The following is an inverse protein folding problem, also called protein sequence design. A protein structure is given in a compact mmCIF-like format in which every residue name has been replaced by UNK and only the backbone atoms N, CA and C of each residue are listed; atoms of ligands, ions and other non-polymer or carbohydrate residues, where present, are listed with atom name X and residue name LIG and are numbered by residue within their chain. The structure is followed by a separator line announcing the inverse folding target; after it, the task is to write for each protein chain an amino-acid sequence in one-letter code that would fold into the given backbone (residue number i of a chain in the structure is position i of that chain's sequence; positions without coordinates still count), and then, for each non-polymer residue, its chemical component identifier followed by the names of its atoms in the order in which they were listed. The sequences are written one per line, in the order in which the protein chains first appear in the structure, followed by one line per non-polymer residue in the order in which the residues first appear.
data_IF_989241255050
#
_entry.id   IF_989241255050
#
_cell.length_a   1.000
_cell.length_b   1.000
_cell.length_c   1.000
_cell.angle_alpha   90.00
_cell.angle_beta   90.00
_cell.angle_gamma   90.00
#
_symmetry.space_group_name_H-M   'P 1'
#
loop_
_entity.id
_entity.type
_entity.pdbx_description
1 polymer ?
#
# COMPACT_ATOMS: atom_id res chain seq x y z
N UNK A 1 4.45 1.00 -23.62
CA UNK A 1 5.71 0.29 -24.06
C UNK A 1 5.88 -1.87 -24.44
N UNK A 2 5.49 -1.78 -25.49
CA UNK A 2 5.68 -3.67 -25.29
C UNK A 2 7.21 -4.06 -24.90
N UNK A 3 7.56 -4.84 -24.23
CA UNK A 3 8.60 -5.69 -23.65
C UNK A 3 8.47 -6.40 -24.37
N UNK A 4 9.98 -7.08 -24.19
CA UNK A 4 9.91 -8.52 -24.85
C UNK A 4 9.71 -9.75 -24.53
N UNK A 5 9.44 -9.71 -23.42
CA UNK A 5 8.69 -10.10 -22.49
C UNK A 5 6.77 -10.22 -23.09
N UNK A 6 6.30 -9.44 -23.24
CA UNK A 6 4.83 -9.08 -23.80
C UNK A 6 4.64 -9.58 -25.00
N UNK A 7 5.64 -9.48 -25.83
CA UNK A 7 5.61 -9.88 -27.45
C UNK A 7 5.82 -12.10 -27.19
N UNK A 8 6.84 -12.52 -26.46
CA UNK A 8 6.91 -13.84 -26.22
C UNK A 8 6.03 -14.50 -25.62
N UNK A 9 5.26 -14.14 -24.37
CA UNK A 9 3.58 -14.22 -23.94
C UNK A 9 2.53 -14.27 -24.66
N UNK A 10 2.61 -13.21 -25.37
CA UNK A 10 1.40 -12.93 -26.75
C UNK A 10 1.30 -14.33 -27.68
N UNK A 11 3.05 -14.78 -27.55
CA UNK A 11 3.44 -15.74 -29.17
C UNK A 11 3.16 -17.07 -28.54
N UNK A 12 3.20 -17.34 -27.70
CA UNK A 12 3.11 -18.17 -26.42
C UNK A 12 1.94 -18.51 -26.56
N UNK A 13 1.05 -17.72 -26.15
CA UNK A 13 -0.50 -18.08 -26.25
C UNK A 13 -1.34 -17.50 -26.54
N UNK A 14 -0.86 -17.18 -28.53
CA UNK A 14 -1.40 -16.94 -29.66
C UNK A 14 -2.32 -15.93 -29.11
N UNK A 15 -2.50 -14.85 -28.54
CA UNK A 15 -2.57 -13.98 -28.06
C UNK A 15 -4.08 -14.17 -27.35
N UNK A 16 -4.26 -15.02 -26.96
CA UNK A 16 -6.19 -15.55 -26.20
C UNK A 16 -6.01 -14.95 -24.62
N UNK A 17 -5.16 -14.07 -24.05
CA UNK A 17 -5.15 -13.36 -22.50
C UNK A 17 -5.10 -11.83 -23.16
N UNK A 18 -5.77 -11.08 -23.53
CA UNK A 18 -5.22 -9.01 -23.98
C UNK A 18 -5.33 -9.26 -22.66
N UNK A 19 -6.34 -9.08 -21.64
CA UNK A 19 -7.31 -8.47 -20.75
C UNK A 19 -5.65 -8.78 -19.63
N UNK A 20 -4.29 -9.24 -19.87
CA UNK A 20 -3.57 -9.40 -18.83
C UNK A 20 -2.53 -8.48 -19.40
N UNK A 21 -2.16 -7.21 -18.70
CA UNK A 21 -1.13 -6.56 -18.78
C UNK A 21 -0.11 -6.63 -17.63
N UNK A 22 1.39 -7.22 -18.29
CA UNK A 22 2.63 -7.14 -17.37
C UNK A 22 2.96 -6.34 -16.70
N UNK A 23 3.20 -6.46 -15.21
CA UNK A 23 3.58 -5.35 -14.29
C UNK A 23 5.11 -5.79 -14.18
N UNK A 24 4.92 -6.70 -13.63
CA UNK A 24 6.87 -6.82 -13.27
C UNK A 24 7.18 -8.59 -12.70
N UNK A 25 8.32 -8.91 -12.76
CA UNK A 25 8.37 -10.49 -12.68
C UNK A 25 9.79 -10.12 -11.07
N UNK A 26 9.79 -11.32 -10.44
CA UNK A 26 10.53 -10.99 -9.42
C UNK A 26 11.14 -12.77 -9.05
N UNK A 27 12.13 -12.99 -9.12
CA UNK A 27 13.19 -13.76 -8.75
C UNK A 27 13.95 -13.93 -7.66
N UNK A 28 13.12 -15.44 -6.82
CA UNK A 28 13.55 -15.28 -5.24
C UNK A 28 14.42 -17.00 -5.57
N UNK A 29 15.72 -16.31 -5.29
CA UNK A 29 17.18 -16.94 -5.41
C UNK A 29 16.83 -18.52 -4.26
N UNK A 30 16.43 -18.22 -3.48
CA UNK A 30 16.38 -18.94 -2.01
C UNK A 30 15.40 -20.15 -2.03
N UNK A 31 14.27 -19.70 -3.12
CA UNK A 31 13.13 -21.25 -3.41
C UNK A 31 13.24 -21.32 -4.51
N UNK A 32 13.95 -20.77 -5.58
CA UNK A 32 14.52 -20.84 -7.22
C UNK A 32 13.20 -20.85 -8.21
N UNK A 33 12.44 -19.84 -7.38
CA UNK A 33 10.88 -18.95 -7.64
C UNK A 33 10.83 -18.24 -8.25
N UNK A 34 10.35 -17.57 -9.94
CA UNK A 34 9.82 -16.71 -9.95
C UNK A 34 8.95 -16.24 -10.22
N UNK A 35 7.93 -15.05 -9.77
CA UNK A 35 6.60 -14.80 -9.64
C UNK A 35 6.32 -13.33 -10.71
N UNK A 36 5.46 -14.08 -12.11
CA UNK A 36 5.06 -13.20 -12.80
C UNK A 36 3.86 -12.25 -12.72
N UNK A 37 3.53 -11.08 -12.03
CA UNK A 37 2.37 -10.47 -11.89
C UNK A 37 1.91 -9.44 -13.16
N UNK A 38 0.71 -10.18 -13.73
CA UNK A 38 0.15 -9.14 -14.32
C UNK A 38 -1.27 -8.35 -13.62
N UNK A 39 -1.28 -7.48 -14.38
CA UNK A 39 -2.85 -6.45 -13.92
C UNK A 39 -3.77 -7.02 -14.63
N UNK A 40 -4.96 -7.25 -14.27
CA UNK A 40 -6.40 -7.45 -15.00
C UNK A 40 -7.22 -6.41 -14.07
N UNK A 41 -8.44 -5.89 -15.18
CA UNK A 41 -9.36 -4.88 -14.79
C UNK A 41 -9.89 -6.22 -13.63
N UNK A 42 -10.77 -5.44 -12.94
CA UNK A 42 -11.91 -6.07 -11.64
C UNK A 42 -13.01 -6.57 -12.91
N UNK A 43 -13.15 -6.15 -13.80
CA UNK A 43 -14.28 -6.96 -14.71
C UNK A 43 -13.99 -8.14 -15.30
N UNK A 44 -13.10 -8.66 -16.21
CA UNK A 44 -12.17 -9.44 -16.56
C UNK A 44 -11.79 -10.40 -15.41
N UNK A 45 -11.86 -9.88 -14.30
CA UNK A 45 -11.38 -10.99 -13.22
C UNK A 45 -12.54 -11.79 -12.71
N UNK A 46 -13.54 -11.11 -13.26
CA UNK A 46 -14.74 -11.76 -12.61
C UNK A 46 -14.84 -13.23 -13.70
N UNK A 47 -14.84 -13.15 -15.00
CA UNK A 47 -14.59 -14.39 -16.04
C UNK A 47 -13.28 -14.80 -16.69
N UNK A 48 -12.25 -14.33 -15.71
CA UNK A 48 -11.00 -15.32 -15.59
C UNK A 48 -10.90 -16.64 -14.38
N UNK A 49 -10.96 -17.35 -15.14
CA UNK A 49 -11.57 -19.26 -14.35
C UNK A 49 -10.23 -19.66 -14.64
N UNK A 50 -10.16 -20.63 -13.78
CA UNK A 50 -8.57 -21.23 -13.08
C UNK A 50 -8.30 -21.84 -14.59
N UNK A 51 -9.32 -22.75 -14.79
CA UNK A 51 -8.82 -23.36 -16.40
C UNK A 51 -8.12 -22.20 -17.52
N UNK A 52 -7.89 -20.90 -17.37
CA UNK A 52 -7.38 -19.88 -18.16
C UNK A 52 -5.75 -19.50 -17.30
N UNK A 53 -6.08 -19.69 -15.67
CA UNK A 53 -4.90 -19.26 -15.05
C UNK A 53 -4.08 -20.20 -15.03
N UNK A 54 -4.36 -22.06 -15.44
CA UNK A 54 -3.22 -23.34 -15.74
C UNK A 54 -3.02 -22.93 -16.92
N UNK A 55 -3.41 -22.38 -18.06
CA UNK A 55 -3.33 -21.77 -19.30
C UNK A 55 -2.09 -21.03 -19.55
N UNK A 56 -1.86 -19.76 -18.60
CA UNK A 56 -0.80 -18.72 -18.78
C UNK A 56 -0.04 -19.29 -17.79
N UNK A 57 -0.01 -20.56 -16.60
CA UNK A 57 0.92 -20.62 -16.04
C UNK A 57 1.65 -21.70 -16.85
N UNK A 58 1.04 -22.58 -17.72
CA UNK A 58 1.80 -23.47 -18.59
C UNK A 58 2.45 -22.72 -19.43
N UNK A 59 1.98 -21.20 -20.54
CA UNK A 59 2.88 -20.44 -21.37
C UNK A 59 4.14 -20.21 -20.43
N UNK A 60 3.94 -19.55 -19.38
CA UNK A 60 4.92 -19.25 -18.25
C UNK A 60 6.08 -20.25 -18.02
N UNK A 61 5.69 -21.54 -17.89
CA UNK A 61 6.84 -22.70 -17.71
C UNK A 61 7.29 -23.00 -19.23
N UNK A 62 6.67 -22.63 -20.12
CA UNK A 62 6.97 -22.67 -21.50
C UNK A 62 8.65 -22.11 -22.03
N UNK A 63 7.99 -20.72 -21.87
CA UNK A 63 9.16 -19.33 -21.87
C UNK A 63 10.29 -19.47 -20.61
N UNK A 64 9.89 -20.11 -19.43
CA UNK A 64 10.81 -20.25 -18.36
C UNK A 64 11.24 -20.83 -17.88
N UNK A 65 12.34 -22.05 -18.57
CA UNK A 65 12.36 -23.34 -18.58
C UNK A 65 13.65 -23.80 -17.24
N UNK A 66 13.64 -24.33 -16.41
CA UNK A 66 14.66 -24.74 -15.51
C UNK A 66 14.23 -23.90 -13.85
N UNK A 67 12.63 -23.00 -13.64
CA UNK A 67 13.09 -22.39 -12.65
C UNK A 67 11.34 -22.92 -12.23
N UNK A 68 11.03 -22.76 -10.91
CA UNK A 68 9.54 -22.70 -10.40
C UNK A 68 8.97 -21.78 -11.30
N UNK A 69 7.89 -21.72 -11.48
CA UNK A 69 7.22 -20.49 -12.40
C UNK A 69 5.55 -19.96 -11.02
N UNK A 70 5.39 -18.88 -11.12
CA UNK A 70 4.02 -18.77 -10.79
C UNK A 70 3.44 -17.39 -11.17
N UNK A 71 2.00 -17.27 -11.30
CA UNK A 71 1.72 -15.97 -11.73
C UNK A 71 0.72 -15.49 -10.62
N UNK A 72 0.82 -14.11 -10.72
CA UNK A 72 0.02 -13.23 -9.82
C UNK A 72 -1.09 -12.43 -10.24
N UNK A 73 -2.54 -12.26 -10.17
CA UNK A 73 -3.11 -11.58 -11.13
C UNK A 73 -3.53 -10.23 -9.68
N UNK A 74 -3.08 -9.04 -10.12
CA UNK A 74 -3.45 -7.99 -9.37
C UNK A 74 -4.79 -7.18 -10.20
N UNK A 75 -5.86 -7.20 -9.66
CA UNK A 75 -7.51 -6.45 -9.81
C UNK A 75 -6.75 -5.02 -9.35
N UNK A 76 -7.01 -4.32 -10.43
CA UNK A 76 -7.22 -2.96 -10.86
C UNK A 76 -8.63 -2.75 -11.06
N UNK A 77 -8.75 -1.49 -10.61
CA UNK A 77 -10.47 -0.96 -10.39
C UNK A 77 -9.90 0.90 -11.13
N UNK A 78 -10.05 0.79 -11.91
CA UNK A 78 -9.81 2.28 -12.68
C UNK A 78 -11.24 2.86 -12.83
N UNK A 79 -11.61 3.73 -11.83
CA UNK A 79 -12.43 4.79 -11.54
C UNK A 79 -12.30 6.13 -11.54
N UNK A 80 -12.79 7.09 -11.60
CA UNK A 80 -12.43 8.33 -11.61
C UNK A 80 -11.65 8.82 -10.13
N UNK A 81 -12.15 8.27 -9.00
CA UNK A 81 -11.74 8.67 -8.27
C UNK A 81 -10.06 8.23 -7.47
N UNK A 82 -9.89 6.48 -8.12
CA UNK A 82 -9.14 6.20 -8.06
C UNK A 82 -7.99 6.25 -9.07
N UNK A 83 -7.90 7.16 -9.75
CA UNK A 83 -6.83 7.64 -11.06
C UNK A 83 -6.66 8.79 -10.53
N UNK A 84 -7.77 9.37 -10.05
CA UNK A 84 -7.49 11.00 -10.06
C UNK A 84 -6.53 11.04 -8.54
N UNK A 85 -6.33 9.73 -7.67
CA UNK A 85 -5.48 9.84 -6.45
C UNK A 85 -4.14 9.20 -6.89
N UNK A 86 -4.07 8.17 -7.84
CA UNK A 86 -2.68 7.83 -8.40
C UNK A 86 -2.61 9.41 -8.90
N UNK A 87 -2.82 10.03 -9.58
CA UNK A 87 -1.93 11.24 -10.15
C UNK A 87 -1.54 12.56 -9.09
N UNK A 88 -2.24 12.76 -8.04
CA UNK A 88 -2.25 13.33 -6.98
C UNK A 88 -1.17 12.37 -6.10
N UNK A 89 -1.01 11.19 -6.23
CA UNK A 89 0.24 10.69 -5.64
C UNK A 89 1.40 10.87 -6.58
N UNK A 90 1.31 10.71 -7.71
CA UNK A 90 2.16 10.97 -8.53
C UNK A 90 3.07 12.44 -8.22
N UNK A 91 2.32 13.59 -8.22
CA UNK A 91 2.45 14.56 -7.56
C UNK A 91 3.28 14.92 -6.57
N UNK A 92 2.58 14.50 -5.37
CA UNK A 92 3.24 14.39 -4.09
C UNK A 92 4.37 13.53 -4.48
N UNK A 93 5.14 12.48 -4.75
CA UNK A 93 5.32 12.00 -5.98
C UNK A 93 6.48 12.66 -6.53
N UNK A 94 7.03 13.52 -7.24
CA UNK A 94 7.84 13.98 -8.27
C UNK A 94 7.44 15.76 -8.14
N UNK A 95 6.60 16.05 -8.02
CA UNK A 95 6.05 17.93 -8.47
C UNK A 95 5.41 18.67 -6.99
N UNK A 96 6.20 18.53 -5.79
CA UNK A 96 5.29 19.10 -4.79
C UNK A 96 4.39 21.14 -4.91
N UNK A 97 5.01 21.36 -6.25
CA UNK A 97 4.71 22.65 -6.69
C UNK A 97 3.51 22.31 -7.28
N UNK A 98 3.46 21.34 -8.85
CA UNK A 98 1.88 21.09 -9.28
C UNK A 98 1.18 20.62 -8.23
N UNK A 99 1.11 19.29 -7.53
CA UNK A 99 0.34 18.97 -6.07
C UNK A 99 0.01 20.00 -5.51
N UNK A 100 0.42 20.74 -4.81
CA UNK A 100 -0.16 22.18 -3.77
C UNK A 100 -1.44 23.13 -5.01
N UNK A 101 -0.64 22.70 -6.30
CA UNK A 101 -1.55 23.84 -7.17
C UNK A 101 -2.64 22.96 -7.89
N UNK A 102 -3.02 21.87 -7.66
CA UNK A 102 -3.90 21.08 -8.37
C UNK A 102 -5.70 21.25 -7.82
N UNK A 103 -6.65 21.27 -8.46
CA UNK A 103 -8.04 21.23 -8.23
C UNK A 103 -8.30 20.69 -8.56
N UNK A 104 -9.73 20.56 -8.15
CA UNK A 104 -10.69 19.31 -9.26
C UNK A 104 -10.75 19.45 -10.70
N UNK A 105 -11.06 20.98 -10.52
CA UNK A 105 -10.69 21.68 -12.18
C UNK A 105 -9.59 21.32 -12.86
N UNK A 106 -8.65 21.50 -12.08
CA UNK A 106 -7.20 21.25 -12.64
C UNK A 106 -6.98 19.56 -13.68
N UNK A 107 -7.96 19.34 -13.38
CA UNK A 107 -8.04 17.43 -13.59
C UNK A 107 -8.81 16.98 -14.12
N UNK A 108 -9.24 16.93 -15.34
CA UNK A 108 -10.46 15.93 -16.26
C UNK A 108 -9.55 14.46 -16.20
N UNK A 109 -10.71 14.00 -16.36
CA UNK A 109 -10.94 12.14 -16.58
C UNK A 109 -11.49 11.93 -17.41
N UNK A 110 -11.30 11.02 -18.76
CA UNK A 110 -12.44 10.61 -19.07
C UNK A 110 -11.78 8.81 -19.39
N UNK A 111 -12.55 7.89 -18.39
CA UNK A 111 -12.24 6.65 -18.10
C UNK A 111 -12.94 5.74 -18.97
N UNK A 112 -12.60 4.49 -19.83
CA UNK A 112 -13.40 3.62 -20.45
C UNK A 112 -12.47 2.37 -20.29
N UNK A 113 -13.29 0.74 -20.63
CA UNK A 113 -12.68 -0.59 -19.65
C UNK A 113 -11.28 -0.44 -20.40
N UNK A 114 -10.96 0.57 -21.80
CA UNK A 114 -10.11 0.27 -22.50
C UNK A 114 -8.84 1.44 -22.67
N UNK A 115 -9.23 2.69 -21.79
CA UNK A 115 -8.43 3.40 -22.11
C UNK A 115 -8.67 4.73 -20.81
N UNK A 116 -7.71 5.52 -20.74
CA UNK A 116 -7.74 6.32 -19.32
C UNK A 116 -7.18 7.54 -20.06
N UNK A 117 -7.91 8.73 -20.45
CA UNK A 117 -7.63 9.72 -20.66
C UNK A 117 -7.42 11.07 -19.87
N UNK A 118 -6.21 11.53 -19.79
CA UNK A 118 -5.91 12.36 -18.71
C UNK A 118 -6.04 13.55 -18.83
N UNK A 119 -6.94 14.99 -18.68
CA UNK A 119 -6.62 16.24 -19.29
C UNK A 119 -5.93 16.93 -17.93
N UNK A 120 -5.16 17.65 -17.88
CA UNK A 120 -4.16 18.20 -16.83
C UNK A 120 -4.06 19.58 -17.07
N UNK A 121 -4.87 20.65 -16.72
CA UNK A 121 -5.25 21.92 -17.05
C UNK A 121 -4.54 22.81 -16.22
N UNK A 122 -3.49 23.71 -16.41
CA UNK A 122 -2.69 24.89 -15.96
C UNK A 122 -2.54 26.03 -16.22
N UNK A 123 -1.54 26.84 -16.04
CA UNK A 123 -1.36 28.32 -16.29
C UNK A 123 0.02 27.91 -17.55
N UNK A 124 -0.29 28.73 -18.80
CA UNK A 124 0.42 28.49 -19.60
C UNK A 124 2.08 28.86 -19.05
N UNK A 125 2.77 29.51 -18.22
CA UNK A 125 4.09 29.07 -17.62
C UNK A 125 4.01 27.50 -16.83
N UNK A 126 3.03 26.79 -16.39
CA UNK A 126 3.73 25.72 -15.45
C UNK A 126 3.19 24.89 -16.97
N UNK A 127 2.40 25.35 -17.77
CA UNK A 127 2.03 23.49 -18.63
C UNK A 127 3.55 23.82 -18.84
N UNK A 128 4.19 24.52 -19.98
CA UNK A 128 5.62 24.82 -20.26
C UNK A 128 6.75 23.96 -19.60
N UNK A 129 6.51 24.17 -18.33
CA UNK A 129 7.78 23.47 -17.28
C UNK A 129 7.06 22.36 -17.37
N UNK A 130 5.97 21.92 -17.27
CA UNK A 130 5.53 20.39 -17.50
C UNK A 130 5.86 19.80 -18.77
N UNK A 131 5.79 20.22 -19.59
CA UNK A 131 6.14 19.77 -20.82
C UNK A 131 7.66 19.92 -21.04
N UNK A 132 8.40 20.94 -20.90
CA UNK A 132 10.00 20.42 -20.60
C UNK A 132 10.59 19.68 -19.55
N UNK A 133 9.64 19.11 -18.60
CA UNK A 133 10.20 18.20 -17.71
C UNK A 133 9.42 16.72 -18.52
N UNK A 134 9.11 16.67 -19.41
CA UNK A 134 8.04 15.46 -20.00
C UNK A 134 7.20 14.51 -19.00
N UNK A 135 6.35 15.79 -18.11
CA UNK A 135 5.67 14.87 -17.25
C UNK A 135 4.61 14.03 -17.83
N UNK A 136 3.68 14.20 -18.73
CA UNK A 136 3.13 14.00 -19.25
C UNK A 136 3.39 12.30 -20.15
N UNK A 137 4.40 12.15 -20.36
CA UNK A 137 5.03 10.51 -20.68
C UNK A 137 5.69 9.81 -19.22
N UNK A 138 5.76 10.82 -18.26
CA UNK A 138 6.23 10.00 -16.89
C UNK A 138 5.07 9.72 -16.25
N UNK A 139 4.15 10.44 -15.87
CA UNK A 139 2.51 10.62 -15.85
C UNK A 139 1.52 9.25 -16.46
N UNK A 140 2.03 9.34 -17.63
CA UNK A 140 1.50 8.12 -18.54
C UNK A 140 2.28 6.48 -17.66
N UNK A 141 3.47 6.61 -18.00
CA UNK A 141 3.96 5.44 -17.42
C UNK A 141 3.92 5.01 -16.39
N UNK A 142 3.46 5.98 -14.98
CA UNK A 142 2.88 5.47 -13.60
C UNK A 142 1.99 5.21 -13.51
N UNK A 143 0.82 5.93 -14.42
CA UNK A 143 -0.72 5.31 -14.44
C UNK A 143 -0.64 3.72 -14.97
N UNK A 144 0.35 3.87 -16.29
CA UNK A 144 0.44 2.12 -17.02
C UNK A 144 1.08 0.89 -16.27
N UNK A 145 1.87 1.38 -15.08
CA UNK A 145 1.89 0.51 -14.29
C UNK A 145 1.01 -0.08 -12.91
N UNK A 146 0.35 0.99 -12.56
CA UNK A 146 -0.84 0.95 -11.87
C UNK A 146 -2.37 0.41 -12.03
N UNK A 147 -2.57 0.94 -13.96
CA UNK A 147 -4.04 0.62 -14.20
C UNK A 147 -3.61 -0.34 -15.48
N UNK A 148 -4.65 -1.49 -15.53
CA UNK A 148 -4.58 -2.51 -16.80
C UNK A 148 -5.10 -0.92 -18.22
N UNK A 149 -5.88 -0.45 -18.48
CA UNK A 149 -6.63 0.66 -18.94
C UNK A 149 -5.05 0.81 -20.10
N UNK A 150 -4.86 1.57 -21.09
CA UNK A 150 -3.74 2.12 -21.51
C UNK A 150 -4.21 3.70 -21.11
N UNK A 151 -2.88 4.24 -21.29
CA UNK A 151 -3.39 5.59 -20.18
C UNK A 151 -2.82 6.44 -21.72
N UNK A 152 -3.10 7.32 -21.50
CA UNK A 152 -3.67 8.98 -22.60
C UNK A 152 -3.09 10.15 -21.62
N UNK A 153 -2.40 11.24 -21.30
CA UNK A 153 -2.09 12.41 -20.93
C UNK A 153 -2.16 13.57 -21.52
N UNK A 154 -2.83 14.67 -21.28
CA UNK A 154 -2.81 15.61 -22.56
C UNK A 154 -2.48 17.09 -21.27
N UNK A 155 -1.82 17.72 -21.85
CA UNK A 155 -1.23 19.16 -21.27
C UNK A 155 -2.11 20.25 -22.10
N UNK A 156 -3.05 20.69 -21.31
CA UNK A 156 -3.83 22.10 -21.63
C UNK A 156 -3.71 23.01 -20.66
N UNK A 157 -3.28 24.82 -21.65
CA UNK A 157 -2.84 25.79 -20.99
C UNK A 157 -4.69 25.83 -20.65
N UNK A 158 -4.76 26.80 -19.66
CA UNK A 158 -5.80 27.66 -19.04
C UNK A 158 -5.37 28.86 -18.98
N UNK A 159 -6.49 29.75 -19.57
CA UNK A 159 -6.48 31.07 -19.27
C UNK A 159 -6.32 31.20 -17.59
N UNK A 160 -4.83 32.48 -17.36
CA UNK A 160 -4.87 32.64 -15.85
C UNK A 160 -6.37 33.47 -15.99
N UNK A 161 -6.79 32.27 -14.52
CA UNK A 161 -7.86 32.83 -14.05
C UNK A 161 -7.12 34.20 -13.38
N UNK A 162 -7.62 35.94 -13.07
CA UNK A 162 -7.03 37.04 -11.86
C UNK A 162 -6.41 36.02 -10.97
N UNK A 163 -5.25 36.75 -10.28
CA UNK A 163 -4.57 35.70 -9.16
C UNK A 163 -5.60 37.01 -8.19
N UNK A 164 -7.18 36.26 -7.85
CA UNK A 164 -7.46 36.98 -6.06
C UNK A 164 -6.48 36.01 -5.40
N UNK A 165 -5.85 37.37 -4.45
CA UNK A 165 -4.92 36.79 -3.21
C UNK A 165 -5.93 36.68 -2.58
N UNK A 166 -5.99 35.45 -2.47
CA UNK A 166 -7.08 35.00 -1.05
C UNK A 166 -6.39 35.00 0.29
N UNK A 167 -7.02 36.15 0.92
CA UNK A 167 -6.38 36.79 2.21
C UNK A 167 -7.46 35.28 2.90
N UNK A 168 -6.90 34.99 4.38
CA UNK A 168 -7.48 33.79 5.22
C UNK A 168 -8.97 33.57 5.27
N UNK A 169 -9.22 32.16 5.40
CA UNK A 169 -10.27 31.25 6.24
C UNK A 169 -11.58 31.25 5.20
N UNK A 170 -11.86 29.63 4.89
CA UNK A 170 -13.08 29.26 4.33
C UNK A 170 -12.89 27.94 4.98
N UNK A 171 -13.80 27.50 5.92
CA UNK A 171 -13.87 27.14 7.09
C UNK A 171 -15.65 26.16 6.15
N UNK A 172 -15.30 25.27 4.85
CA UNK A 172 -16.30 24.89 4.30
C UNK A 172 -16.20 23.27 5.01
N UNK A 173 -16.39 22.47 5.53
CA UNK A 173 -17.00 21.02 5.69
C UNK A 173 -17.74 20.62 4.56
N UNK A 174 -16.65 20.60 3.15
CA UNK A 174 -16.81 19.64 2.20
C UNK A 174 -16.86 17.91 2.67
N UNK A 175 -17.74 17.21 2.93
CA UNK A 175 -17.77 15.95 3.14
C UNK A 175 -17.27 15.43 1.96
N UNK A 176 -15.73 15.68 1.53
CA UNK A 176 -15.59 14.87 0.47
C UNK A 176 -14.69 13.36 1.09
N UNK A 177 -14.97 12.49 0.68
CA UNK A 177 -14.39 11.19 0.69
C UNK A 177 -12.89 11.17 -0.09
N UNK A 178 -11.57 11.60 0.44
CA UNK A 178 -10.27 12.38 -0.52
C UNK A 178 -10.00 10.57 -0.29
N UNK A 179 -9.72 9.94 -1.57
CA UNK A 179 -9.31 8.59 -1.27
C UNK A 179 -7.82 8.38 -1.21
N UNK A 180 -7.49 10.04 -0.89
CA UNK A 180 -5.92 9.82 -0.42
C UNK A 180 -5.79 10.91 0.68
N UNK A 181 -5.72 10.63 2.47
CA UNK A 181 -5.96 11.25 3.15
C UNK A 181 -4.24 11.91 3.78
N UNK A 182 -4.15 13.01 3.09
CA UNK A 182 -3.12 13.76 3.84
C UNK A 182 -3.14 14.50 4.76
N UNK A 183 -1.68 14.62 5.94
CA UNK A 183 -1.12 15.14 6.52
C UNK A 183 -0.01 16.55 6.40
N UNK A 184 -0.26 17.45 6.26
CA UNK A 184 0.29 18.32 6.31
C UNK A 184 1.53 19.22 7.44
N UNK A 185 3.09 18.07 8.07
CA UNK A 185 3.20 18.27 9.19
C UNK A 185 4.23 19.26 9.00
N UNK A 186 4.27 20.36 9.98
CA UNK A 186 5.32 21.09 9.82
C UNK A 186 6.65 20.42 10.58
N UNK A 187 7.26 20.64 9.60
CA UNK A 187 9.30 19.85 9.64
C UNK A 187 9.64 21.18 10.75
N UNK A 188 10.25 20.00 11.90
CA UNK A 188 11.42 20.78 12.34
C UNK A 188 12.34 20.03 12.56
N UNK A 189 13.03 19.68 13.27
CA UNK A 189 14.36 18.80 13.71
C UNK A 189 15.36 18.22 12.93
N UNK A 190 15.97 17.89 12.21
CA UNK A 190 16.68 16.09 11.97
C UNK A 190 17.06 15.46 12.91
N UNK A 191 16.20 14.45 13.02
CA UNK A 191 16.71 13.06 14.31
C UNK A 191 18.26 12.15 13.51
N UNK A 192 17.64 11.65 12.13
CA UNK A 192 18.40 10.83 11.59
C UNK A 192 17.81 11.34 9.72
N UNK A 193 18.67 10.60 8.84
CA UNK A 193 18.84 10.48 8.22
C UNK A 193 19.84 10.10 6.83
N UNK A 194 19.59 8.95 6.16
CA UNK A 194 20.51 7.97 5.59
C UNK A 194 20.84 8.76 4.48
N UNK A 195 21.95 9.27 4.54
CA UNK A 195 22.59 9.92 3.52
C UNK A 195 22.26 11.31 3.77
N UNK A 196 22.75 12.03 2.20
CA UNK A 196 22.28 13.49 2.58
C UNK A 196 21.22 13.98 2.31
N UNK A 197 19.84 13.28 2.89
CA UNK A 197 18.53 13.96 2.65
C UNK A 197 18.46 15.00 4.09
N UNK A 198 18.23 16.22 3.36
CA UNK A 198 18.24 17.80 3.82
C UNK A 198 16.84 17.92 4.54
N UNK A 199 15.68 17.14 4.19
CA UNK A 199 14.53 17.56 4.58
C UNK A 199 13.63 16.70 3.78
N UNK A 200 12.45 16.87 5.08
CA UNK A 200 11.47 15.70 4.09
C UNK A 200 10.26 16.88 3.60
N UNK A 201 10.19 16.96 2.09
CA UNK A 201 9.36 18.09 1.74
C UNK A 201 8.09 17.15 1.23
N UNK A 202 7.18 16.75 1.72
CA UNK A 202 6.19 15.83 1.26
C UNK A 202 5.14 15.80 2.51
N UNK A 203 3.84 15.80 1.72
CA UNK A 203 3.14 15.85 2.53
C UNK A 203 2.44 14.14 3.27
N UNK A 204 2.31 13.82 4.53
CA UNK A 204 2.42 12.41 5.16
C UNK A 204 1.03 11.77 5.28
N UNK A 205 0.98 10.61 4.42
CA UNK A 205 0.01 9.56 4.29
C UNK A 205 -0.67 9.57 5.32
N UNK A 206 -2.10 8.97 5.67
CA UNK A 206 -2.92 8.55 6.58
C UNK A 206 -2.41 7.00 6.90
N UNK A 207 -1.82 6.63 8.38
CA UNK A 207 -1.48 5.05 8.43
C UNK A 207 -2.34 4.32 7.99
N UNK A 208 -3.47 4.44 8.54
CA UNK A 208 -4.56 3.58 7.78
C UNK A 208 -4.58 3.13 6.25
N UNK A 209 -4.66 4.31 5.91
CA UNK A 209 -4.50 4.12 3.95
C UNK A 209 -3.35 3.34 3.50
N UNK A 210 -2.37 2.63 4.44
CA UNK A 210 -1.15 2.12 3.40
C UNK A 210 -1.30 0.82 3.66
N UNK A 211 -1.78 0.03 2.67
CA UNK A 211 -2.13 -1.34 2.28
C UNK A 211 -1.18 -1.93 1.41
N UNK A 212 -0.55 -1.49 1.18
CA UNK A 212 0.44 -2.22 0.25
C UNK A 212 1.98 -1.52 0.42
N UNK A 213 2.95 -2.33 -0.06
CA UNK A 213 4.35 -2.00 -0.08
C UNK A 213 4.69 -0.97 -0.41
N UNK A 214 5.70 0.12 -0.35
CA UNK A 214 5.62 1.44 -0.82
C UNK A 214 7.29 1.66 -0.83
N UNK A 215 7.80 2.08 -1.75
CA UNK A 215 9.41 2.60 -1.86
C UNK A 215 9.71 4.03 -1.13
N UNK A 216 8.79 4.77 -0.89
CA UNK A 216 8.83 6.17 -0.51
C UNK A 216 7.92 6.82 -0.13
N UNK A 217 7.26 6.01 1.20
CA UNK A 217 6.25 6.79 2.03
C UNK A 217 6.54 7.50 2.79
N UNK A 218 5.44 8.73 3.11
CA UNK A 218 5.93 9.67 3.90
C UNK A 218 4.63 9.45 4.92
N UNK A 219 5.27 8.82 6.64
CA UNK A 219 4.03 8.96 7.32
C UNK A 219 4.51 10.16 8.49
N UNK A 220 3.22 10.62 9.14
CA UNK A 220 3.88 11.17 10.52
C UNK A 220 3.03 10.54 11.68
N UNK A 221 3.01 11.01 12.98
CA UNK A 221 2.34 10.46 13.98
C UNK A 221 3.36 10.61 15.63
N UNK A 222 2.60 10.20 16.37
CA UNK A 222 3.29 10.42 17.63
C UNK A 222 4.08 8.83 17.89
N UNK A 223 5.59 9.14 18.22
CA UNK A 223 6.44 7.87 18.81
C UNK A 223 5.82 7.29 19.81
N UNK A 224 6.22 6.03 20.09
CA UNK A 224 5.59 5.08 21.14
C UNK A 224 6.49 3.63 20.94
N UNK A 225 7.52 3.24 22.35
CA UNK A 225 7.43 2.23 22.33
C UNK A 225 9.13 2.17 21.84
N UNK A 226 10.02 3.09 21.82
CA UNK A 226 11.46 2.95 21.29
C UNK A 226 11.98 1.94 21.74
N UNK A 227 12.93 0.91 21.22
CA UNK A 227 13.91 0.34 21.15
C UNK A 227 14.98 -0.14 20.86
N UNK A 228 16.22 0.09 21.52
CA UNK A 228 17.29 -0.37 20.65
C UNK A 228 17.83 -1.64 20.85
N UNK A 229 18.53 -2.01 19.91
CA UNK A 229 18.84 -3.65 19.75
C UNK A 229 19.82 -3.56 18.98
N UNK A 230 20.93 -5.03 18.78
CA UNK A 230 21.84 -5.13 18.34
C UNK A 230 21.51 -6.20 16.83
N UNK A 231 22.16 -6.25 15.62
CA UNK A 231 22.19 -7.14 14.87
C UNK A 231 22.98 -7.33 14.19
N UNK A 232 23.74 -9.15 14.18
CA UNK A 232 24.99 -9.24 13.29
C UNK A 232 25.03 -8.97 12.26
N UNK A 233 26.18 -8.10 12.15
CA UNK A 233 26.34 -8.11 10.19
C UNK A 233 26.92 -8.80 9.43
N UNK A 234 26.12 -9.79 8.33
CA UNK A 234 26.09 -10.35 7.87
C UNK A 234 27.31 -10.33 6.78
N UNK A 235 27.83 -9.13 6.49
CA UNK A 235 29.04 -8.96 5.91
C UNK A 235 30.48 -8.92 6.76
N UNK A 236 30.32 -9.20 8.22
CA UNK A 236 31.28 -8.82 8.88
C UNK A 236 32.40 -10.12 8.56
N UNK A 237 33.96 -9.29 8.49
CA UNK A 237 34.73 -10.43 7.98
C UNK A 237 36.22 -10.32 9.24
N UNK A 238 36.27 -10.90 10.16
CA UNK A 238 37.51 -10.62 11.14
C UNK A 238 39.09 -9.83 10.37
N UNK A 239 39.39 -10.66 8.85
CA UNK A 239 40.43 -9.97 8.21
C UNK A 239 40.50 -8.78 7.23
N UNK A 240 38.87 -8.04 7.83
CA UNK A 240 38.55 -6.58 6.95
C UNK A 240 37.92 -6.09 7.13
N UNK A 241 38.31 -4.62 8.28
CA UNK A 241 37.99 -3.41 8.93
C UNK A 241 37.05 -2.62 8.14
N UNK A 242 37.07 -2.94 6.53
CA UNK A 242 36.03 -1.99 5.84
C UNK A 242 34.33 -2.54 5.46
N UNK A 243 34.94 -3.76 6.45
CA UNK A 243 33.40 -4.16 6.41
C UNK A 243 32.44 -4.03 7.10
N UNK A 244 32.71 -3.21 8.44
CA UNK A 244 32.33 -2.77 9.87
C UNK A 244 31.99 -3.48 10.95
N UNK A 245 31.50 -3.32 11.81
CA UNK A 245 31.64 -4.33 13.19
C UNK A 245 30.84 -5.26 13.28
N UNK A 246 30.82 -6.45 14.03
CA UNK A 246 30.30 -8.14 14.15
C UNK A 246 28.58 -7.27 14.03
N UNK A 247 28.35 -6.66 15.03
CA UNK A 247 27.09 -5.99 15.61
C UNK A 247 27.27 -4.77 15.17
N UNK A 248 25.81 -4.35 14.27
CA UNK A 248 25.02 -3.36 13.51
C UNK A 248 23.50 -3.06 14.80
N UNK A 249 23.80 -1.89 15.21
CA UNK A 249 22.68 -0.88 15.70
C UNK A 249 21.26 -1.16 15.00
N UNK A 250 20.01 -1.53 15.57
CA UNK A 250 18.49 -1.65 15.29
C UNK A 250 17.74 -0.90 16.07
N UNK A 251 17.22 0.11 15.65
CA UNK A 251 16.10 0.99 16.19
C UNK A 251 14.40 0.19 15.84
N UNK A 252 13.93 0.23 16.50
CA UNK A 252 12.30 0.46 16.56
C UNK A 252 11.57 1.12 17.20
N UNK A 253 10.24 1.32 16.61
CA UNK A 253 9.67 2.23 17.57
C UNK A 253 8.06 2.29 16.33
N UNK A 254 7.41 2.56 17.09
CA UNK A 254 5.80 2.57 17.03
C UNK A 254 5.14 3.80 16.39
N UNK A 255 4.92 4.29 15.02
CA UNK A 255 3.94 5.57 14.98
C UNK A 255 2.55 5.73 14.85
N UNK A 256 1.83 6.75 15.60
CA UNK A 256 0.44 6.86 15.82
C UNK A 256 -0.08 7.79 15.35
N UNK A 257 -0.85 8.19 14.40
CA UNK A 257 -1.50 9.26 13.28
C UNK A 257 -2.79 9.15 14.15
N UNK A 258 -3.37 8.59 15.06
CA UNK A 258 -5.05 8.23 15.00
C UNK A 258 -5.76 7.17 14.33
N UNK A 259 -5.11 7.04 13.29
CA UNK A 259 -5.98 6.54 11.96
C UNK A 259 -5.65 5.15 12.11
N UNK A 260 -4.12 4.93 12.34
CA UNK A 260 -3.74 3.39 12.92
C UNK A 260 -2.11 3.56 13.30
N UNK A 261 -1.40 2.67 13.99
CA UNK A 261 -0.38 2.48 14.16
C UNK A 261 0.48 1.59 13.23
N UNK A 262 1.73 1.93 12.97
CA UNK A 262 2.71 1.18 12.65
C UNK A 262 4.26 0.90 12.91
N UNK A 263 4.65 0.30 12.59
CA UNK A 263 6.31 -0.22 13.52
C UNK A 263 6.92 0.17 12.20
N UNK A 264 7.81 1.36 12.77
CA UNK A 264 8.92 1.69 12.47
C UNK A 264 10.18 1.36 12.59
N UNK A 265 11.15 0.84 11.74
CA UNK A 265 12.48 -0.12 11.76
C UNK A 265 13.77 0.85 11.10
N UNK A 266 14.54 1.54 11.96
CA UNK A 266 15.79 2.15 11.26
C UNK A 266 17.15 1.02 11.43
N UNK A 267 18.10 1.68 10.64
CA UNK A 267 18.77 0.85 10.73
C UNK A 267 20.29 1.82 10.76
N UNK A 268 20.60 2.48 11.35
CA UNK A 268 21.37 3.68 11.67
C UNK A 268 22.96 2.98 11.87
N UNK A 269 23.46 3.69 11.33
CA UNK A 269 25.24 3.54 11.57
C UNK A 269 25.57 3.56 13.17
N UNK A 270 26.91 2.89 13.72
CA UNK A 270 26.87 3.11 15.05
C UNK A 270 26.96 4.85 15.81
N UNK A 271 27.36 5.19 14.76
CA UNK A 271 27.81 6.59 15.27
C UNK A 271 26.51 7.74 15.05
N UNK A 272 25.12 7.24 13.98
CA UNK A 272 23.99 7.83 14.47
C UNK A 272 23.17 7.38 15.04
N UNK A 273 23.22 5.90 15.79
CA UNK A 273 22.49 5.44 16.67
C UNK A 273 21.94 6.14 17.90
N UNK A 274 23.03 6.90 18.90
CA UNK A 274 23.23 7.94 20.14
C UNK A 274 21.79 8.97 18.93
N UNK A 275 21.55 9.48 18.02
CA UNK A 275 20.91 10.35 17.90
C UNK A 275 18.96 9.96 17.85
N UNK A 276 19.16 8.54 17.78
CA UNK A 276 17.33 8.11 18.59
C UNK A 276 17.38 7.80 20.17
N UNK A 277 18.38 8.71 20.69
CA UNK A 277 18.49 8.45 22.07
C UNK A 277 17.29 10.52 22.39
N UNK A 278 17.51 10.72 21.54
CA UNK A 278 16.55 12.29 21.64
C UNK A 278 15.32 12.06 21.62
N UNK A 279 14.92 11.06 21.26
CA UNK A 279 13.39 9.97 20.78
C UNK A 279 12.66 9.65 21.60
N UNK A 280 11.74 10.22 22.68
CA UNK A 280 10.70 9.94 23.59
C UNK A 280 9.73 9.74 23.42
N UNK A 281 8.84 8.75 23.99
CA UNK A 281 7.32 8.92 23.90
C UNK A 281 6.48 9.93 23.89
N UNK A 282 5.93 9.62 23.09
CA UNK A 282 5.13 11.08 22.69
C UNK A 282 5.34 11.95 21.74
N UNK A 283 6.67 11.93 21.55
CA UNK A 283 7.06 12.96 20.38
C UNK A 283 6.60 13.25 19.02
N UNK A 284 6.03 13.61 18.25
CA UNK A 284 5.81 13.75 17.16
C UNK A 284 6.67 14.02 16.06
N UNK A 285 6.61 13.26 15.19
CA UNK A 285 7.81 13.20 14.12
C UNK A 285 7.02 12.93 12.89
N UNK A 286 7.86 13.12 11.87
CA UNK A 286 7.68 12.53 10.30
C UNK A 286 8.67 11.69 9.86
N UNK A 287 8.31 10.49 9.38
CA UNK A 287 9.43 9.46 8.58
C UNK A 287 9.20 9.59 7.60
N UNK A 288 10.13 9.23 6.42
CA UNK A 288 10.43 8.80 5.32
C UNK A 288 11.26 7.57 5.14
N UNK A 289 10.55 6.60 4.29
CA UNK A 289 11.22 5.47 4.48
C UNK A 289 10.12 4.71 3.48
N UNK A 290 10.71 3.26 3.38
CA UNK A 290 10.25 2.36 2.25
C UNK A 290 8.94 1.02 3.35
N UNK A 291 7.85 1.32 2.96
CA UNK A 291 7.35 0.42 3.19
C UNK A 291 6.82 -0.93 2.73
N UNK A 292 6.91 -1.81 3.99
CA UNK A 292 7.54 -3.43 3.44
C UNK A 292 6.50 -4.52 4.58
N UNK A 293 6.28 -5.32 3.50
CA UNK A 293 5.77 -6.67 4.65
C UNK A 293 7.14 -7.07 5.57
N UNK A 294 6.59 -7.09 6.94
CA UNK A 294 7.73 -7.80 7.56
C UNK A 294 8.04 -8.98 7.79
N UNK A 295 9.57 -9.76 6.91
CA UNK A 295 9.64 -10.90 7.18
C UNK A 295 9.41 -11.86 8.37
N UNK A 296 9.22 -11.09 9.35
CA UNK A 296 8.71 -11.66 10.95
C UNK A 296 7.57 -11.72 11.49
N UNK A 297 7.01 -10.80 10.96
CA UNK A 297 5.23 -11.25 11.32
C UNK A 297 4.10 -10.93 10.47
N UNK A 298 4.74 -10.62 9.15
CA UNK A 298 3.74 -10.46 8.00
C UNK A 298 2.90 -9.34 8.27
N UNK A 299 3.32 -8.32 8.95
CA UNK A 299 2.86 -7.09 9.32
C UNK A 299 3.52 -6.11 8.42
N UNK A 300 2.79 -4.88 7.75
CA UNK A 300 3.58 -3.66 7.27
C UNK A 300 4.61 -3.03 7.90
N UNK A 301 5.45 -2.88 7.71
CA UNK A 301 6.48 -1.80 8.25
C UNK A 301 7.35 -1.18 7.75
N UNK A 302 7.11 0.31 8.19
CA UNK A 302 8.24 1.46 8.04
C UNK A 302 9.89 1.13 8.04
N UNK A 303 10.67 0.87 6.96
CA UNK A 303 11.93 0.85 7.29
C UNK A 303 12.34 2.44 7.01
N UNK A 304 12.99 3.24 7.81
CA UNK A 304 12.96 4.38 8.25
C UNK A 304 14.35 4.99 7.77
N UNK A 305 14.42 5.80 6.50
CA UNK A 305 15.46 6.38 5.85
C UNK A 305 15.70 7.92 6.48
N UNK A 306 14.38 8.35 6.62
CA UNK A 306 14.75 9.71 7.28
C UNK A 306 13.60 9.93 8.80
N UNK A 307 13.98 10.67 9.20
CA UNK A 307 13.45 10.89 10.28
C UNK A 307 13.41 12.31 11.52
N UNK A 308 12.55 13.15 11.24
CA UNK A 308 12.50 14.52 11.64
C UNK A 308 11.35 14.80 12.42
N UNK A 309 11.74 15.72 14.07
CA UNK A 309 10.74 15.93 14.19
C UNK A 309 9.52 17.27 13.49
N UNK A 310 8.29 17.04 14.47
CA UNK A 310 7.36 17.65 13.64
C UNK A 310 6.46 18.40 14.14
N UNK A 311 5.71 19.13 14.09
CA UNK A 311 4.54 20.03 14.79
C UNK A 311 3.02 18.98 13.79
N UNK A 312 2.44 18.30 14.39
CA UNK A 312 1.06 17.77 13.57
C UNK A 312 -0.14 18.35 13.91
N UNK A 313 -1.05 18.71 13.23
CA UNK A 313 -2.45 19.19 13.40
C UNK A 313 -3.33 17.83 13.51
N UNK A 314 -3.23 16.99 14.62
CA UNK A 314 -4.38 16.07 14.94
C UNK A 314 -6.03 16.33 14.47
N UNK A 315 -6.14 17.18 15.00
CA UNK A 315 -7.28 17.86 15.01
C UNK A 315 -7.78 17.96 13.26
N UNK A 316 -7.20 17.80 12.61
CA UNK A 316 -7.18 17.85 11.15
C UNK A 316 -7.49 16.20 10.47
N UNK A 317 -7.31 15.34 11.36
CA UNK A 317 -7.12 13.96 11.28
C UNK A 317 -8.40 13.57 11.17
N UNK A 318 -8.81 12.78 9.98
CA UNK A 318 -10.47 12.51 10.16
C UNK A 318 -10.59 11.30 10.17
N UNK A 319 -10.93 10.13 11.52
CA UNK A 319 -10.76 8.97 11.04
C UNK A 319 -12.09 8.06 9.90
N UNK A 320 -11.94 7.05 8.82
CA UNK A 320 -12.57 6.81 8.09
C UNK A 320 -14.25 6.72 8.93
N UNK A 321 -15.06 7.19 7.82
CA UNK A 321 -16.35 7.29 8.62
C UNK A 321 -16.49 5.62 8.93
N UNK A 322 -17.52 5.65 9.43
CA UNK A 322 -17.54 4.01 10.07
C UNK A 322 -18.70 3.86 9.26
N UNK A 323 -18.69 2.26 8.42
CA UNK A 323 -20.34 2.48 7.53
C UNK A 323 -21.50 2.64 8.85
N UNK A 324 -22.11 2.99 8.29
CA UNK A 324 -23.67 3.65 8.64
C UNK A 324 -23.92 1.93 9.18
N UNK A 325 -24.83 2.06 10.83
CA UNK A 325 -25.97 0.97 10.82
C UNK A 325 -26.74 0.49 9.70
N UNK A 326 -26.88 -0.52 9.83
CA UNK A 326 -27.34 -1.57 8.40
C UNK A 326 -29.11 -0.73 8.54
N UNK A 327 -29.55 -0.26 7.47
CA UNK A 327 -30.97 -0.01 8.00
C UNK A 327 -32.04 -1.14 7.97
N UNK A 328 -31.52 -2.47 8.03
CA UNK A 328 -32.09 -3.66 7.82
C UNK A 328 -31.58 -4.47 7.96
N UNK A 329 -31.65 -4.75 9.78
CA UNK A 329 -30.97 -6.14 10.19
C UNK A 329 -31.32 -7.40 10.46
N UNK A 330 -31.53 -8.81 9.29
CA UNK A 330 -31.81 -10.03 9.56
C UNK A 330 -31.68 -10.48 10.73
N UNK A 331 -32.83 -11.14 11.46
CA UNK A 331 -32.54 -12.32 12.37
C UNK A 331 -32.60 -13.20 11.96
N UNK A 332 -31.19 -14.39 12.29
CA UNK A 332 -31.36 -15.32 11.34
C UNK A 332 -31.64 -16.12 13.36
N UNK A 333 -32.26 -17.03 12.84
CA UNK A 333 -33.00 -18.18 13.81
C UNK A 333 -31.79 -19.82 13.49
N UNK A 334 -31.50 -20.14 14.73
CA UNK A 334 -30.52 -21.17 14.33
C UNK A 334 -31.30 -21.80 14.00
N UNK A 335 -31.19 -23.98 12.52
CA UNK A 335 -31.32 -24.59 12.43
C UNK A 335 -31.20 -25.70 13.06
N UNK A 336 -31.98 -26.66 13.62
CA UNK A 336 -31.82 -27.62 14.14
C UNK A 336 -30.31 -28.07 13.19
N UNK A 337 -29.17 -28.32 13.95
CA UNK A 337 -28.42 -29.16 13.36
C UNK A 337 -27.97 -30.37 14.10
N UNK A 338 -28.13 -31.00 12.96
CA UNK A 338 -27.78 -32.53 13.77
C UNK A 338 -26.76 -33.50 12.23
N UNK A 339 -25.47 -33.54 13.03
CA UNK A 339 -24.59 -34.44 12.71
C UNK A 339 -24.96 -35.70 12.84
N UNK A 340 -24.80 -36.98 11.83
CA UNK A 340 -24.65 -37.87 11.95
C UNK A 340 -23.10 -38.80 11.88
N UNK A 341 -22.42 -38.26 13.09
CA UNK A 341 -21.51 -38.82 13.31
C UNK A 341 -21.34 -40.39 12.91
N UNK A 342 -20.24 -40.68 11.90
CA UNK A 342 -19.80 -41.87 11.46
C UNK A 342 -19.02 -42.85 12.46
N UNK A 343 -19.24 -43.26 13.60
CA UNK A 343 -18.65 -43.94 14.98
C UNK A 343 -17.82 -45.26 13.75
N UNK A 344 -16.33 -45.06 14.09
CA UNK A 344 -15.58 -45.85 13.88
C UNK A 344 -15.76 -47.01 15.11
N UNK A 345 -15.30 -48.56 14.80
CA UNK A 345 -15.30 -49.32 15.50
C UNK A 345 -14.39 -49.65 16.73
N UNK A 346 -13.36 -48.31 17.39
CA UNK A 346 -12.61 -48.16 17.91
C UNK A 346 -13.16 -46.63 18.99
N UNK A 347 -13.98 -46.50 18.39
CA UNK A 347 -14.73 -44.98 19.56
C UNK A 347 -15.38 -45.85 21.05
N UNK A 348 -14.46 -45.23 22.23
CA UNK A 348 -14.62 -45.81 23.30
C UNK A 348 -16.67 -45.85 23.55
N UNK A 349 -17.04 -46.90 23.89
CA UNK A 349 -18.44 -46.89 24.64
C UNK A 349 -18.78 -46.06 26.03
N UNK A 350 -18.75 -44.66 25.39
CA UNK A 350 -19.21 -43.67 25.98
C UNK A 350 -19.65 -42.15 26.11
N UNK A 351 -20.82 -41.66 25.33
CA UNK A 351 -20.87 -40.55 24.94
C UNK A 351 -20.57 -39.83 26.63
N UNK A 352 -19.71 -39.18 26.77
CA UNK A 352 -19.48 -38.19 27.90
C UNK A 352 -20.70 -37.53 28.10
N UNK A 353 -21.32 -37.96 29.34
CA UNK A 353 -23.09 -37.15 29.16
C UNK A 353 -22.83 -35.57 29.52
N UNK A 354 -23.49 -35.04 28.78
CA UNK A 354 -23.94 -33.65 28.30
C UNK A 354 -23.78 -33.18 29.76
N UNK A 355 -23.19 -32.11 30.56
CA UNK A 355 -23.10 -31.57 31.79
C UNK A 355 -24.81 -30.99 31.86
N UNK A 356 -25.32 -31.23 33.37
CA UNK A 356 -26.46 -31.14 33.49
C UNK A 356 -26.64 -29.22 32.83
N UNK A 357 -25.67 -28.74 33.07
CA UNK A 357 -26.00 -27.17 32.95
C UNK A 357 -25.95 -27.33 31.16
N UNK A 358 -25.87 -27.64 30.97
CA UNK A 358 -26.10 -27.68 29.44
C UNK A 358 -27.12 -28.00 28.87
N UNK A 359 -28.14 -28.91 29.43
CA UNK A 359 -29.19 -29.53 29.45
C UNK A 359 -30.70 -27.95 29.22
N UNK A 360 -31.64 -28.41 28.27
CA UNK A 360 -33.11 -27.33 28.41
C UNK A 360 -32.14 -25.84 28.36
N UNK A 361 -31.24 -25.30 28.20
CA UNK A 361 -30.93 -24.30 27.88
C UNK A 361 -30.27 -23.90 26.43
N UNK A 362 -30.51 -22.92 25.89
CA UNK A 362 -30.25 -21.97 24.51
C UNK A 362 -29.12 -21.31 24.52
N UNK A 363 -27.68 -22.04 24.19
CA UNK A 363 -26.64 -20.71 23.56
C UNK A 363 -26.59 -20.49 22.91
N UNK A 364 -26.00 -19.24 22.73
CA UNK A 364 -25.64 -18.70 21.49
C UNK A 364 -24.17 -18.20 21.63
N UNK A 365 -23.31 -19.73 20.69
CA UNK A 365 -21.74 -19.54 20.87
C UNK A 365 -21.44 -18.58 19.85
N UNK A 366 -20.74 -17.90 19.42
CA UNK A 366 -20.22 -16.83 18.98
C UNK A 366 -18.77 -17.51 18.78
N UNK A 367 -18.16 -18.17 17.61
CA UNK A 367 -16.87 -18.36 17.37
C UNK A 367 -16.53 -16.91 16.49
N UNK A 368 -15.65 -16.54 17.79
CA UNK A 368 -15.04 -15.09 16.94
C UNK A 368 -14.00 -15.34 16.16
N UNK A 369 -13.33 -16.54 15.86
CA UNK A 369 -12.51 -17.40 15.28
C UNK A 369 -12.93 -17.38 13.65
N UNK A 370 -13.56 -16.24 13.29
CA UNK A 370 -13.97 -17.12 11.69
C UNK A 370 -13.15 -16.08 10.30
N UNK A 371 -12.17 -17.20 10.37
CA UNK A 371 -10.63 -16.75 9.62
C UNK A 371 -9.34 -16.99 10.55
N UNK A 372 -8.46 -18.16 9.51
CA UNK A 372 -7.73 -18.62 10.38
C UNK A 372 -6.05 -17.67 10.89
N UNK A 373 -5.18 -17.98 11.71
CA UNK A 373 -3.91 -17.31 12.14
C UNK A 373 -3.39 -16.06 11.09
N UNK A 374 -3.82 -16.02 9.98
CA UNK A 374 -3.39 -15.06 8.78
C UNK A 374 -3.97 -13.60 9.12
N UNK A 375 -3.83 -12.95 9.79
CA UNK A 375 -4.18 -11.04 10.35
C UNK A 375 -3.88 -10.59 8.93
N UNK A 376 -3.50 -11.30 8.16
CA UNK A 376 -2.99 -10.45 6.86
C UNK A 376 -4.44 -9.57 5.60
N UNK A 377 -5.44 -10.69 6.02
CA UNK A 377 -6.57 -10.63 4.66
C UNK A 377 -7.82 -9.80 5.78
N UNK A 378 -7.76 -9.21 6.89
CA UNK A 378 -9.29 -9.00 7.14
C UNK A 378 -9.38 -7.34 7.35
N UNK A 379 -9.86 -7.36 6.38
CA UNK A 379 -10.83 -5.83 6.49
C UNK A 379 -11.46 -5.58 7.46
N UNK A 380 -10.93 -4.18 8.42
CA UNK A 380 -11.94 -4.15 9.43
C UNK A 380 -13.34 -3.69 9.24
N UNK A 381 -14.64 -4.39 9.52
CA UNK A 381 -16.06 -4.15 9.46
C UNK A 381 -16.12 -2.30 9.46
#
# INVERSE_FOLDING_TARGET
MQNKFTEEFAKATQGAFPMLKYKNATYEKETGTLTVRFLISAFDARSFTDEMKEKVLEALKGIFRGVGVHAEYIRTFADENTVRNKIAEFFNLRNQMVFRKMTQDSVRLAISPDNITVTLSFETPLCKMLEAAGTADELKNFLDENFNPETEVILRETEAAPVEAQTDAIDTVVVRNPSLRLIEPEIGDKIYARGKTAGVNRMAAYICDVKSPAENAVLCGRVSGVNKRTYKNKKYTPDNPKNGPEELPLVRFFLDDTTGRMECVAFPRPEEAEAFDALSDGDEVVCAGKVSLSAYNGVLSLAVNALFRAKIDFSSIKPAVSKPAPAKYSVLKPVPFSETAKKTLFDEPGEKPVAEFFKGKTFVVFDFETTGLDIATIEPI
#
